data_IF_873103847751
#
_entry.id   IF_873103847751
#
_cell.length_a   1.000
_cell.length_b   1.000
_cell.length_c   1.000
_cell.angle_alpha   90.00
_cell.angle_beta   90.00
_cell.angle_gamma   90.00
#
_symmetry.space_group_name_H-M   'P 1'
#
loop_
_entity.id
_entity.type
_entity.pdbx_description
1 polymer ?
#
# COMPACT_ATOMS: atom_id res chain seq x y z
N UNK A 1 -13.97 12.08 17.99
CA UNK A 1 -13.57 10.90 17.13
C UNK A 1 -14.24 10.93 15.84
N UNK A 2 -13.31 11.21 14.53
CA UNK A 2 -13.50 11.37 13.05
C UNK A 2 -13.75 10.33 12.53
N UNK A 3 -15.15 9.86 11.63
CA UNK A 3 -15.68 8.51 11.17
C UNK A 3 -14.78 9.02 9.89
N UNK A 4 -14.60 10.74 9.39
CA UNK A 4 -14.64 11.11 8.44
C UNK A 4 -12.92 10.71 7.58
N UNK A 5 -12.36 10.26 8.69
CA UNK A 5 -10.54 9.60 8.31
C UNK A 5 -10.83 8.24 7.89
N UNK A 6 -11.33 7.68 8.08
CA UNK A 6 -11.53 5.73 7.46
C UNK A 6 -12.09 6.23 6.48
N UNK A 7 -13.60 6.89 6.01
CA UNK A 7 -14.35 7.09 4.57
C UNK A 7 -13.00 7.34 3.78
N UNK A 8 -12.34 8.81 4.25
CA UNK A 8 -11.09 8.86 3.12
C UNK A 8 -10.34 7.95 2.57
N UNK A 9 -9.92 6.86 3.54
CA UNK A 9 -9.04 5.58 3.35
C UNK A 9 -9.78 5.05 2.38
N UNK A 10 -11.33 4.68 2.46
CA UNK A 10 -11.94 3.44 1.98
C UNK A 10 -12.07 4.00 0.17
N UNK A 11 -12.54 5.41 0.26
CA UNK A 11 -12.59 6.35 -0.70
C UNK A 11 -10.95 5.71 -1.69
N UNK A 12 -10.22 6.13 -1.33
CA UNK A 12 -9.06 6.31 -2.22
C UNK A 12 -8.48 4.64 -2.32
N UNK A 13 -8.88 3.57 -1.42
CA UNK A 13 -8.84 2.16 -1.67
C UNK A 13 -9.26 1.88 -3.16
N UNK A 14 -10.77 2.40 -2.96
CA UNK A 14 -11.55 1.96 -3.98
C UNK A 14 -11.54 2.78 -5.55
N UNK A 15 -10.94 4.21 -5.39
CA UNK A 15 -10.59 4.53 -6.36
C UNK A 15 -8.72 4.26 -7.06
N UNK A 16 -7.88 3.61 -6.05
CA UNK A 16 -6.95 2.43 -6.72
C UNK A 16 -6.98 1.41 -7.48
N UNK A 17 -8.21 0.49 -6.93
CA UNK A 17 -8.72 -0.59 -7.37
C UNK A 17 -9.40 -0.62 -8.64
N UNK A 18 -9.80 0.62 -8.74
CA UNK A 18 -10.21 0.93 -10.22
C UNK A 18 -9.12 1.47 -11.36
N UNK A 19 -8.38 2.63 -10.72
CA UNK A 19 -7.68 3.02 -11.65
C UNK A 19 -6.15 2.07 -11.80
N UNK A 20 -5.48 2.04 -10.98
CA UNK A 20 -3.95 1.93 -10.63
C UNK A 20 -3.90 0.13 -11.14
N UNK A 21 -5.02 -0.90 -9.76
CA UNK A 21 -4.76 -2.46 -9.89
C UNK A 21 -5.93 -2.27 -11.04
N UNK A 22 -5.96 -3.00 -11.76
CA UNK A 22 -6.85 -3.10 -12.95
C UNK A 22 -7.50 -4.97 -12.38
N UNK A 23 -7.04 -5.34 -11.48
CA UNK A 23 -7.63 -6.42 -10.55
C UNK A 23 -6.87 -6.65 -9.54
N UNK A 24 -7.61 -7.38 -8.35
CA UNK A 24 -7.37 -7.95 -6.77
C UNK A 24 -7.75 -8.83 -6.79
N UNK A 25 -6.25 -9.99 -6.52
CA UNK A 25 -6.61 -11.15 -6.34
C UNK A 25 -7.24 -11.44 -4.59
N UNK A 26 -8.13 -12.01 -4.14
CA UNK A 26 -8.18 -11.96 -2.62
C UNK A 26 -7.00 -12.75 -2.31
N UNK A 27 -6.60 -13.61 -2.43
CA UNK A 27 -5.08 -14.02 -2.21
C UNK A 27 -4.17 -12.74 -1.59
N UNK A 28 -4.05 -11.97 -2.03
CA UNK A 28 -3.04 -11.23 -2.28
C UNK A 28 -3.74 -9.38 -1.00
N UNK A 29 -4.89 -9.07 -0.94
CA UNK A 29 -5.92 -8.24 -0.71
C UNK A 29 -5.04 -7.48 0.85
N UNK A 30 -4.26 -8.69 1.42
CA UNK A 30 -3.41 -7.75 2.73
C UNK A 30 -2.17 -7.16 2.13
N UNK A 31 -1.71 -7.07 1.00
CA UNK A 31 0.03 -6.74 0.65
C UNK A 31 -0.88 -5.24 -0.14
N UNK A 32 -2.28 -5.22 -0.86
CA UNK A 32 -2.42 -4.41 -1.03
C UNK A 32 -2.98 -3.22 -0.34
N UNK A 33 -3.50 -3.67 0.48
CA UNK A 33 -4.24 -2.34 1.69
C UNK A 33 -2.50 -2.00 2.37
N UNK A 34 -1.85 -2.58 2.63
CA UNK A 34 -0.58 -2.29 3.62
C UNK A 34 0.26 -1.74 2.54
N UNK A 35 0.07 -1.31 0.84
CA UNK A 35 0.37 -1.01 0.59
C UNK A 35 -0.35 1.09 0.09
N UNK A 36 -1.62 0.63 0.45
CA UNK A 36 -1.89 2.00 0.83
C UNK A 36 -1.94 2.63 2.07
N UNK A 37 -1.64 2.04 2.87
CA UNK A 37 -1.05 2.31 4.41
C UNK A 37 0.03 2.86 4.43
N UNK A 38 1.12 2.23 3.56
CA UNK A 38 2.09 3.16 3.93
C UNK A 38 2.01 4.33 2.81
N UNK A 39 1.38 4.21 1.59
CA UNK A 39 0.93 5.48 0.99
C UNK A 39 0.69 6.96 2.10
N UNK A 40 -0.22 6.48 2.35
CA UNK A 40 -0.97 7.62 3.53
C UNK A 40 -0.11 7.87 4.76
N UNK A 41 0.61 7.38 5.54
CA UNK A 41 1.42 7.13 6.34
C UNK A 41 2.98 7.71 5.79
N UNK A 42 3.73 6.62 6.03
CA UNK A 42 5.21 6.93 5.72
C UNK A 42 5.44 7.42 4.38
N UNK A 43 4.79 7.39 3.25
CA UNK A 43 4.61 8.15 1.84
C UNK A 43 4.40 9.16 1.80
N UNK A 44 3.63 9.90 2.94
CA UNK A 44 3.36 11.28 3.08
C UNK A 44 4.00 12.45 2.80
N UNK A 45 3.92 13.41 1.95
CA UNK A 45 4.75 14.41 1.38
C UNK A 45 5.02 15.61 2.65
N UNK A 46 4.16 15.37 3.71
CA UNK A 46 4.38 16.10 4.62
C UNK A 46 6.00 15.84 5.58
N UNK A 47 6.10 14.25 5.13
CA UNK A 47 7.80 13.75 5.44
C UNK A 47 8.84 14.82 4.66
N UNK A 48 9.92 14.86 4.93
CA UNK A 48 11.03 15.27 4.23
C UNK A 48 10.98 13.96 3.32
N UNK A 49 11.52 14.44 2.15
CA UNK A 49 11.77 13.54 0.89
C UNK A 49 12.69 12.43 1.63
N UNK A 50 14.49 12.53 1.81
CA UNK A 50 15.05 11.70 2.48
C UNK A 50 14.25 10.88 3.44
N UNK A 51 14.06 10.69 3.92
CA UNK A 51 12.89 9.90 5.57
C UNK A 51 12.26 8.89 4.39
N UNK A 52 11.30 9.80 3.53
CA UNK A 52 10.38 8.47 2.77
C UNK A 52 11.28 7.97 1.71
N UNK A 53 12.05 8.08 1.21
CA UNK A 53 12.93 7.31 0.29
C UNK A 53 13.51 6.02 1.32
N UNK A 54 14.19 6.72 2.65
CA UNK A 54 14.43 5.92 3.30
C UNK A 54 13.72 4.30 4.19
N UNK A 55 12.36 5.02 4.24
CA UNK A 55 11.58 3.92 4.28
C UNK A 55 10.89 2.95 3.51
N UNK A 56 10.74 3.85 2.75
CA UNK A 56 10.71 2.91 1.08
C UNK A 56 11.77 1.72 1.04
N UNK A 57 13.32 2.32 1.22
CA UNK A 57 14.25 1.30 0.77
C UNK A 57 14.30 0.10 1.99
N UNK A 58 13.83 0.79 3.41
CA UNK A 58 13.48 -0.04 4.83
C UNK A 58 12.80 -0.79 3.97
N UNK A 59 11.22 -0.80 3.91
CA UNK A 59 10.13 -1.44 3.74
C UNK A 59 10.44 -2.70 2.57
N UNK A 60 11.41 -2.28 1.42
CA UNK A 60 11.63 -3.13 0.07
C UNK A 60 13.02 -4.52 1.06
N UNK A 61 13.24 -4.38 2.11
CA UNK A 61 14.30 -4.83 2.31
C UNK A 61 14.09 -6.06 2.98
N UNK A 62 13.97 -7.01 2.57
CA UNK A 62 13.99 -8.59 2.72
C UNK A 62 12.40 -9.35 2.74
N UNK A 63 11.96 -8.24 1.49
CA UNK A 63 10.45 -8.49 1.13
C UNK A 63 10.66 -9.07 -0.54
N UNK A 64 11.63 -10.34 -0.55
CA UNK A 64 11.30 -11.12 -2.40
C UNK A 64 10.09 -11.19 -2.28
N UNK A 65 9.75 -11.06 -3.18
CA UNK A 65 8.49 -11.62 -4.33
C UNK A 65 8.60 -12.42 -5.57
N UNK A 66 8.44 -14.10 -5.41
CA UNK A 66 9.28 -14.72 -5.89
C UNK A 66 7.56 -14.95 -6.82
N UNK A 67 7.68 -15.47 -8.40
CA UNK A 67 6.54 -16.01 -9.11
C UNK A 67 5.85 -17.19 -8.74
N UNK A 68 6.57 -17.74 -8.03
CA UNK A 68 5.95 -19.37 -7.18
C UNK A 68 5.21 -18.76 -6.24
N UNK A 69 5.58 -18.12 -5.03
CA UNK A 69 4.88 -17.60 -4.26
C UNK A 69 3.35 -16.62 -4.62
N UNK A 70 3.22 -16.30 -5.78
CA UNK A 70 2.27 -15.24 -6.33
C UNK A 70 1.21 -16.02 -6.85
N UNK A 71 1.93 -17.51 -7.15
CA UNK A 71 0.97 -18.58 -7.43
C UNK A 71 0.44 -19.54 -6.31
N UNK A 72 1.36 -20.40 -5.64
CA UNK A 72 1.57 -20.98 -4.51
C UNK A 72 0.31 -20.71 -3.09
N UNK A 73 0.57 -19.48 -3.04
CA UNK A 73 -0.21 -19.04 -2.13
C UNK A 73 -1.84 -18.56 -2.04
#
# INVERSE_FOLDING_TARGET
>A
MHTNGIESVWALLKRGYHGVFHHFSDKHIGRYVDEFVFRLNDGNVKRSTLDRIDSIVFGFSGNRLSYKMLVLI
#
